data_IF_588058713496
#
_entry.id   IF_588058713496
#
_cell.length_a   1.000
_cell.length_b   1.000
_cell.length_c   1.000
_cell.angle_alpha   90.00
_cell.angle_beta   90.00
_cell.angle_gamma   90.00
#
_symmetry.space_group_name_H-M   'P 1'
#
loop_
_entity.id
_entity.type
_entity.pdbx_description
1 polymer ?
#
# COMPACT_ATOMS: atom_id res chain seq x y z
N UNK A 1 1.21 -3.12 -14.69
CA UNK A 1 1.52 -1.74 -14.16
C UNK A 1 3.01 -1.94 -13.57
N UNK A 2 4.33 -1.43 -14.14
CA UNK A 2 5.35 -1.00 -14.06
C UNK A 2 5.56 0.01 -13.27
N UNK A 3 6.20 -0.20 -11.78
CA UNK A 3 6.08 0.98 -10.55
C UNK A 3 7.36 0.85 -10.61
N UNK A 4 7.92 2.08 -10.39
CA UNK A 4 9.11 2.21 -9.38
C UNK A 4 8.74 2.54 -8.10
N UNK A 5 9.34 1.70 -6.83
CA UNK A 5 8.81 1.76 -5.82
C UNK A 5 9.86 1.82 -4.89
N UNK A 6 9.74 2.84 -3.93
CA UNK A 6 10.19 3.68 -2.91
C UNK A 6 9.72 3.28 -1.79
N UNK A 7 10.51 2.17 -0.60
CA UNK A 7 10.36 1.92 0.84
C UNK A 7 10.98 2.88 1.79
N UNK A 8 10.02 4.02 2.45
CA UNK A 8 10.96 4.81 2.93
C UNK A 8 10.06 4.68 5.12
N UNK A 9 11.69 4.37 5.61
CA UNK A 9 11.59 4.21 6.72
C UNK A 9 12.01 2.77 6.49
N UNK A 10 11.59 1.74 7.86
CA UNK A 10 12.02 0.25 8.10
C UNK A 10 10.33 -0.69 7.83
N UNK A 11 9.28 0.17 8.27
CA UNK A 11 7.82 -0.62 7.39
C UNK A 11 8.09 -0.85 6.13
N UNK A 12 8.31 0.92 5.31
CA UNK A 12 8.46 0.82 4.05
C UNK A 12 9.09 0.19 3.32
N UNK A 13 10.54 -0.13 3.92
CA UNK A 13 11.50 -0.89 3.47
C UNK A 13 11.33 -2.70 3.56
N UNK A 14 10.69 -2.68 4.31
CA UNK A 14 10.60 -4.46 4.71
C UNK A 14 9.03 -5.11 3.86
N UNK A 15 8.32 -3.75 3.61
CA UNK A 15 7.14 -3.90 2.25
C UNK A 15 7.44 -3.95 1.44
N UNK A 16 8.86 -2.87 1.06
CA UNK A 16 9.25 -3.13 -0.44
C UNK A 16 9.87 -4.84 -0.90
N UNK A 17 10.71 -5.13 0.20
CA UNK A 17 11.68 -6.24 -0.08
C UNK A 17 10.33 -7.45 -0.06
N UNK A 18 9.04 -7.20 0.63
CA UNK A 18 7.90 -8.76 0.27
C UNK A 18 7.46 -8.60 -1.05
N UNK A 19 7.53 -6.64 -1.53
CA UNK A 19 7.10 -6.71 -3.11
C UNK A 19 8.45 -7.31 -3.70
N UNK A 20 9.65 -7.37 -4.20
CA UNK A 20 10.24 -8.09 -4.84
C UNK A 20 10.47 -9.70 -4.88
N UNK A 21 10.13 -10.18 -3.74
CA UNK A 21 9.81 -11.67 -2.91
C UNK A 21 8.38 -11.94 -4.20
N UNK A 22 7.43 -11.10 -3.71
CA UNK A 22 6.18 -11.60 -3.98
C UNK A 22 6.52 -11.66 -6.04
N UNK A 23 7.38 -10.40 -6.96
CA UNK A 23 7.64 -10.32 -7.90
C UNK A 23 8.54 -11.32 -8.61
N UNK A 24 9.53 -11.93 -7.73
CA UNK A 24 10.22 -12.76 -8.14
C UNK A 24 9.82 -14.24 -8.23
N UNK A 25 9.02 -14.30 -7.23
CA UNK A 25 8.12 -15.82 -7.37
C UNK A 25 6.88 -15.96 -8.08
N UNK A 26 5.93 -14.71 -8.60
CA UNK A 26 5.11 -15.24 -9.07
C UNK A 26 5.63 -14.77 -11.03
N UNK A 27 6.51 -13.99 -11.02
CA UNK A 27 6.79 -13.28 -12.30
C UNK A 27 6.19 -12.65 -13.02
N UNK A 28 5.67 -11.40 -12.10
CA UNK A 28 4.77 -10.54 -12.49
C UNK A 28 5.26 -9.04 -13.04
N UNK A 29 6.23 -9.32 -12.96
CA UNK A 29 7.52 -7.74 -13.55
C UNK A 29 6.70 -6.40 -13.08
N UNK A 30 6.05 -6.18 -11.85
CA UNK A 30 5.62 -5.27 -10.84
C UNK A 30 6.60 -4.51 -10.73
N UNK A 31 7.32 -5.09 -10.29
CA UNK A 31 8.91 -3.99 -9.50
C UNK A 31 10.09 -3.86 -10.84
N UNK A 32 9.71 -2.19 -11.44
CA UNK A 32 10.53 -2.13 -12.39
C UNK A 32 12.23 -1.68 -11.60
N UNK A 33 11.80 -0.89 -10.98
CA UNK A 33 12.90 -0.50 -9.90
C UNK A 33 12.35 -0.16 -8.26
N UNK A 34 13.28 -0.31 -7.45
CA UNK A 34 13.23 -0.70 -6.01
C UNK A 34 14.50 -0.02 -5.06
N UNK A 35 14.25 1.12 -4.68
CA UNK A 35 14.91 1.93 -3.82
C UNK A 35 14.40 1.91 -2.21
N UNK A 36 15.37 1.43 -1.80
CA UNK A 36 14.93 1.71 0.48
C UNK A 36 15.89 2.91 0.40
N UNK A 37 15.09 3.78 1.36
CA UNK A 37 15.43 4.79 2.38
C UNK A 37 15.67 4.54 3.47
N UNK A 38 16.42 4.69 4.23
CA UNK A 38 16.28 4.77 5.70
C UNK A 38 17.71 5.80 6.50
N UNK A 39 17.27 6.19 8.17
CA UNK A 39 18.26 7.03 8.89
C UNK A 39 18.97 5.34 9.64
N UNK A 40 18.52 4.57 10.01
CA UNK A 40 18.51 3.26 10.55
C UNK A 40 19.48 2.47 9.51
N UNK A 41 20.87 2.17 9.84
CA UNK A 41 21.42 1.72 8.94
C UNK A 41 21.02 -0.10 8.81
N UNK A 42 21.17 -0.46 10.57
CA UNK A 42 20.50 -2.09 10.63
C UNK A 42 19.56 -2.18 9.87
N UNK A 43 18.36 -1.62 9.92
CA UNK A 43 17.41 -1.64 9.06
C UNK A 43 17.39 -1.97 7.15
N UNK A 44 18.66 -0.75 6.88
CA UNK A 44 18.65 -1.34 5.94
C UNK A 44 19.44 -2.78 5.47
N UNK A 45 20.45 -2.43 6.12
CA UNK A 45 21.29 -4.21 6.20
C UNK A 45 20.10 -5.69 6.52
N UNK A 46 19.20 -5.52 7.15
CA UNK A 46 18.17 -6.41 7.52
C UNK A 46 16.98 -6.62 6.53
N UNK A 47 17.18 -6.42 4.99
CA UNK A 47 16.75 -6.72 3.74
C UNK A 47 17.45 -7.32 2.66
N UNK A 48 16.63 -8.54 2.54
CA UNK A 48 17.31 -9.71 2.03
C UNK A 48 16.77 -9.73 0.20
N UNK A 49 15.69 -8.67 -0.07
CA UNK A 49 16.10 -8.50 -1.90
C UNK A 49 16.44 -7.48 -2.11
N UNK A 50 16.27 -6.47 -1.66
CA UNK A 50 16.46 -5.07 -2.20
C UNK A 50 18.00 -4.96 -2.21
N UNK A 51 18.39 -4.60 -3.48
CA UNK A 51 19.62 -4.94 -3.50
C UNK A 51 20.68 -3.69 -2.87
N UNK A 52 21.92 -4.12 -2.42
CA UNK A 52 22.46 -2.97 -1.35
C UNK A 52 23.19 -1.36 -2.42
N UNK A 53 23.01 -1.77 -3.31
CA UNK A 53 23.40 -0.54 -4.04
C UNK A 53 21.83 0.46 -4.20
N UNK A 54 20.94 0.19 -4.15
CA UNK A 54 19.74 0.66 -4.00
C UNK A 54 19.32 0.69 -2.66
N UNK A 55 19.97 0.96 -1.51
CA UNK A 55 20.03 1.24 -0.21
C UNK A 55 20.53 2.14 0.45
N UNK A 56 20.02 3.19 0.50
CA UNK A 56 20.40 4.45 0.78
C UNK A 56 20.10 4.95 2.45
N UNK A 57 20.71 5.31 2.75
CA UNK A 57 21.52 5.71 3.66
C UNK A 57 21.23 7.14 4.19
N UNK A 58 20.37 8.07 4.70
CA UNK A 58 20.40 9.43 4.97
C UNK A 58 20.18 9.53 6.63
N UNK A 59 20.31 11.18 6.95
CA UNK A 59 20.86 11.49 8.03
C UNK A 59 21.58 11.32 8.97
N UNK A 60 22.96 10.62 8.42
CA UNK A 60 24.38 10.12 8.82
C UNK A 60 24.50 11.50 9.80
N UNK A 61 24.76 12.78 8.77
CA UNK A 61 24.93 14.35 10.06
C UNK A 61 24.61 14.46 11.29
N UNK A 62 23.22 13.78 11.47
CA UNK A 62 22.03 14.11 12.55
C UNK A 62 22.23 12.65 13.14
N UNK A 63 21.94 11.40 12.70
CA UNK A 63 21.85 10.59 13.84
C UNK A 63 22.83 9.70 13.46
N UNK A 64 23.71 9.69 12.66
CA UNK A 64 25.24 8.74 12.69
C UNK A 64 24.22 7.09 12.28
N UNK A 65 23.17 6.63 11.70
CA UNK A 65 22.70 5.76 11.27
C UNK A 65 21.92 5.05 12.36
N UNK A 66 21.58 5.76 13.49
CA UNK A 66 20.81 4.55 14.62
C UNK A 66 19.08 5.19 14.56
N UNK A 67 18.95 5.79 13.35
CA UNK A 67 17.09 6.40 13.20
C UNK A 67 16.98 7.65 14.03
N UNK A 68 15.83 8.27 14.07
CA UNK A 68 15.24 9.07 14.47
C UNK A 68 14.41 8.71 15.55
N UNK A 69 14.18 7.59 15.70
CA UNK A 69 13.17 6.89 16.51
C UNK A 69 11.55 7.05 15.44
N UNK A 70 10.75 7.94 16.87
CA UNK A 70 9.39 8.09 16.62
C UNK A 70 9.20 9.89 16.49
N UNK A 71 10.59 10.68 16.20
CA UNK A 71 10.92 12.05 15.77
C UNK A 71 10.36 12.40 14.23
N UNK A 72 9.07 12.02 14.23
CA UNK A 72 9.03 12.69 12.77
C UNK A 72 9.24 14.01 12.33
N UNK A 73 9.43 14.82 13.15
CA UNK A 73 9.65 16.50 12.75
C UNK A 73 10.89 16.68 11.96
N UNK A 74 12.50 15.44 12.63
CA UNK A 74 13.34 15.41 12.42
C UNK A 74 13.29 14.45 11.24
N UNK A 75 12.96 13.41 11.17
CA UNK A 75 12.28 13.00 10.14
C UNK A 75 12.11 13.59 8.39
N UNK A 76 11.41 14.57 8.64
CA UNK A 76 11.14 15.17 7.49
C UNK A 76 12.32 16.21 6.96
N UNK A 77 12.97 16.78 8.22
CA UNK A 77 14.05 17.57 7.77
C UNK A 77 15.39 16.85 7.16
N UNK A 78 15.57 15.57 7.89
CA UNK A 78 16.69 14.99 6.90
C UNK A 78 16.50 14.75 5.99
N UNK A 79 15.11 14.30 5.61
CA UNK A 79 14.43 14.22 4.15
C UNK A 79 14.71 15.04 3.21
N UNK A 80 14.45 16.82 3.85
CA UNK A 80 14.69 17.37 2.78
C UNK A 80 16.19 17.84 3.20
N UNK A 81 17.24 17.69 3.76
CA UNK A 81 18.55 18.13 3.58
C UNK A 81 18.86 17.14 2.80
N UNK A 82 18.83 15.80 3.16
CA UNK A 82 19.55 14.78 2.27
C UNK A 82 19.18 14.46 1.23
N UNK A 83 17.57 15.28 0.19
CA UNK A 83 17.22 14.55 -0.57
C UNK A 83 17.96 14.36 -1.95
N UNK A 84 19.07 15.23 -1.68
CA UNK A 84 19.71 14.65 -3.25
C UNK A 84 20.69 13.12 -3.66
N UNK A 85 20.47 12.56 -2.29
CA UNK A 85 21.12 11.22 -2.36
C UNK A 85 19.73 10.46 -2.38
N UNK A 86 18.72 10.50 -2.40
CA UNK A 86 17.25 10.00 -2.34
C UNK A 86 17.54 9.72 -4.06
N UNK A 87 17.51 11.27 -4.61
CA UNK A 87 17.20 11.86 -5.70
C UNK A 87 18.91 10.81 -6.61
N UNK A 88 19.76 10.90 -6.29
CA UNK A 88 20.49 10.30 -6.94
C UNK A 88 20.31 8.93 -6.98
N UNK A 89 19.89 8.03 -6.07
CA UNK A 89 19.24 6.65 -6.20
C UNK A 89 18.20 6.35 -7.40
N UNK A 90 17.36 7.18 -7.40
CA UNK A 90 16.38 7.33 -8.59
C UNK A 90 16.92 8.08 -9.54
N UNK A 91 17.98 8.58 -10.14
CA UNK A 91 18.40 8.68 -11.18
C UNK A 91 18.63 8.05 -12.08
N UNK A 92 19.07 6.43 -10.70
CA UNK A 92 19.70 5.16 -11.90
C UNK A 92 18.02 4.66 -12.36
N UNK A 93 17.44 4.93 -12.49
CA UNK A 93 15.46 4.27 -12.50
C UNK A 93 15.72 4.62 -13.78
N UNK A 94 15.27 3.35 -15.12
CA UNK A 94 14.71 3.86 -16.03
C UNK A 94 13.17 4.55 -15.98
N UNK A 95 13.28 5.73 -15.45
CA UNK A 95 11.88 6.16 -15.73
C UNK A 95 10.75 5.84 -16.58
N UNK A 96 11.24 6.30 -17.88
CA UNK A 96 10.68 5.80 -19.01
C UNK A 96 10.10 4.33 -19.16
N UNK A 97 10.19 3.54 -18.50
CA UNK A 97 10.04 2.07 -18.64
C UNK A 97 8.49 1.93 -17.51
N UNK A 98 8.54 3.09 -16.82
CA UNK A 98 7.46 2.83 -15.52
C UNK A 98 6.13 3.05 -15.84
N UNK A 99 5.00 3.26 -15.26
CA UNK A 99 3.72 3.93 -15.51
C UNK A 99 3.52 4.86 -13.94
N UNK A 100 4.04 4.40 -12.73
CA UNK A 100 3.61 4.97 -12.00
C UNK A 100 5.31 5.03 -10.58
N UNK A 101 5.46 6.06 -9.84
CA UNK A 101 5.70 6.39 -8.71
C UNK A 101 5.21 5.08 -7.52
N UNK A 102 5.57 4.31 -6.75
CA UNK A 102 4.68 4.45 -5.37
C UNK A 102 5.69 4.58 -4.32
N UNK A 103 5.35 5.40 -2.96
CA UNK A 103 6.29 5.76 -2.09
C UNK A 103 5.42 4.65 -0.96
N UNK A 104 6.36 4.04 -0.24
CA UNK A 104 5.63 3.11 0.64
C UNK A 104 6.69 3.91 1.76
N UNK A 105 5.22 4.05 2.73
CA UNK A 105 5.71 3.89 4.27
C UNK A 105 4.63 3.84 5.58
N UNK A 106 5.43 3.32 6.50
CA UNK A 106 4.57 3.08 7.86
C UNK A 106 4.54 4.87 8.35
N UNK A 107 3.07 5.17 8.27
CA UNK A 107 2.97 6.52 9.17
C UNK A 107 2.91 6.98 10.00
N UNK A 108 3.10 6.24 11.43
CA UNK A 108 3.53 6.03 12.93
C UNK A 108 4.92 6.02 13.12
N UNK A 109 5.93 5.87 12.63
CA UNK A 109 7.24 6.22 12.63
C UNK A 109 7.75 7.47 12.58
N UNK A 110 9.08 7.83 12.55
CA UNK A 110 9.82 9.04 12.43
C UNK A 110 10.20 9.33 11.01
N UNK A 111 10.98 8.16 10.78
CA UNK A 111 11.92 8.28 9.30
C UNK A 111 10.30 8.36 8.27
N UNK A 112 9.64 7.16 8.24
CA UNK A 112 8.59 7.09 6.98
C UNK A 112 8.06 8.10 6.76
N UNK A 113 7.28 8.46 8.18
CA UNK A 113 6.06 9.27 8.74
C UNK A 113 6.82 10.62 7.68
N UNK A 114 7.89 11.39 8.36
CA UNK A 114 8.12 12.59 7.99
C UNK A 114 8.57 12.54 6.42
N UNK A 115 9.45 11.64 6.02
CA UNK A 115 10.32 11.55 4.78
C UNK A 115 9.26 11.19 3.03
N UNK A 116 8.35 10.41 3.85
CA UNK A 116 7.43 10.08 2.82
C UNK A 116 7.11 11.19 2.03
N UNK A 117 6.01 11.66 2.50
CA UNK A 117 5.69 13.19 1.98
C UNK A 117 6.37 14.25 1.54
N UNK A 118 7.72 14.32 2.08
CA UNK A 118 8.82 15.15 1.29
C UNK A 118 9.33 14.53 0.13
N UNK A 119 9.29 13.46 0.25
CA UNK A 119 10.01 12.83 -1.44
C UNK A 119 8.93 12.50 -2.37
N UNK A 120 7.85 12.47 -1.84
CA UNK A 120 6.36 12.84 -2.89
C UNK A 120 6.43 13.58 -3.55
N UNK A 121 6.58 14.82 -2.65
CA UNK A 121 6.65 15.97 -3.04
C UNK A 121 7.73 16.86 -4.23
N UNK A 122 9.15 16.04 -4.02
CA UNK A 122 10.37 16.22 -4.52
C UNK A 122 9.67 15.47 -6.12
N UNK A 123 9.65 13.96 -5.74
CA UNK A 123 9.16 13.52 -7.37
C UNK A 123 8.62 13.99 -8.25
N UNK A 124 6.96 14.77 -7.61
CA UNK A 124 5.99 15.28 -8.44
C UNK A 124 6.32 16.73 -8.96
N UNK A 125 7.18 17.68 -8.59
CA UNK A 125 8.02 18.28 -9.48
C UNK A 125 9.03 18.17 -10.69
N UNK A 126 9.61 17.05 -10.19
CA UNK A 126 10.63 16.25 -11.03
C UNK A 126 9.51 15.35 -12.59
N UNK A 127 8.79 14.98 -11.71
CA UNK A 127 8.71 13.64 -13.00
C UNK A 127 7.34 13.99 -13.02
N UNK A 128 6.56 13.08 -14.61
CA UNK A 128 5.07 13.63 -14.88
C UNK A 128 4.29 12.81 -15.17
N UNK A 129 5.17 11.37 -14.33
CA UNK A 129 4.54 9.71 -13.99
C UNK A 129 3.48 10.24 -12.73
N UNK A 130 2.48 9.49 -12.69
CA UNK A 130 2.03 9.33 -11.37
C UNK A 130 2.66 9.23 -10.48
N UNK A 131 2.59 10.36 -8.38
CA UNK A 131 3.21 9.53 -7.51
C UNK A 131 2.00 9.18 -6.29
N UNK A 132 2.03 7.58 -6.32
CA UNK A 132 0.95 7.30 -5.35
C UNK A 132 1.74 6.83 -4.31
N UNK A 133 1.07 6.68 -2.98
CA UNK A 133 1.57 6.43 -1.51
C UNK A 133 1.01 5.64 -1.26
N UNK A 134 1.38 4.25 -0.39
CA UNK A 134 1.15 3.36 0.15
C UNK A 134 1.19 3.92 1.84
N UNK A 135 0.46 4.33 2.13
CA UNK A 135 0.53 4.37 4.04
C UNK A 135 -0.12 3.67 4.63
N UNK A 136 0.99 3.13 5.77
CA UNK A 136 0.83 1.90 6.83
C UNK A 136 0.13 2.79 8.60
N UNK A 137 -1.27 2.36 8.45
CA UNK A 137 -1.52 3.03 9.92
C UNK A 137 -1.01 1.85 10.41
N UNK A 138 -0.53 2.77 11.96
CA UNK A 138 0.19 1.85 13.11
C UNK A 138 -1.58 0.72 13.85
N UNK A 139 -1.01 0.05 14.35
CA UNK A 139 -2.18 -0.50 15.55
C UNK A 139 -2.11 0.06 16.98
N UNK A 140 -3.95 0.06 17.43
CA UNK A 140 -4.26 0.82 18.16
C UNK A 140 -3.50 0.89 19.77
N UNK A 141 -2.77 -0.12 19.98
CA UNK A 141 -2.22 -0.52 20.96
C UNK A 141 -0.60 -0.06 21.14
N UNK A 142 0.04 0.66 19.94
CA UNK A 142 1.34 1.05 19.45
C UNK A 142 2.01 1.95 20.29
N UNK A 143 0.60 3.21 20.91
CA UNK A 143 0.98 4.07 21.54
C UNK A 143 0.55 4.99 20.96
N UNK A 144 0.08 6.35 21.82
CA UNK A 144 -0.25 7.73 21.47
C UNK A 144 0.93 8.64 20.30
N UNK A 145 2.13 8.06 20.92
CA UNK A 145 2.93 9.04 20.00
C UNK A 145 2.85 8.55 18.36
N UNK A 146 2.91 7.20 17.90
CA UNK A 146 2.69 6.67 16.96
C UNK A 146 1.25 7.16 15.88
N UNK A 147 -0.21 7.27 16.82
CA UNK A 147 -0.90 7.41 16.38
C UNK A 147 -0.95 8.89 16.41
N UNK A 148 -0.21 9.82 16.89
CA UNK A 148 -0.55 11.47 16.04
C UNK A 148 0.71 11.39 15.46
N UNK A 149 1.98 11.07 14.95
CA UNK A 149 2.67 10.87 14.21
C UNK A 149 1.87 10.24 12.66
N UNK A 150 1.42 9.60 12.75
CA UNK A 150 0.56 8.66 11.59
C UNK A 150 -0.93 10.24 11.10
N UNK A 151 -1.37 10.65 12.31
CA UNK A 151 -2.41 11.70 12.10
C UNK A 151 -1.83 12.79 11.20
N UNK A 152 -0.68 13.33 11.55
CA UNK A 152 0.20 14.53 11.14
C UNK A 152 0.60 13.69 9.61
N UNK A 153 1.42 12.74 9.77
CA UNK A 153 1.92 12.33 8.38
C UNK A 153 0.56 12.24 7.30
N UNK A 154 -0.24 11.02 7.98
CA UNK A 154 -1.74 10.99 6.98
C UNK A 154 -2.15 12.32 6.04
N UNK A 155 -1.96 13.62 7.13
CA UNK A 155 -2.90 14.97 6.57
C UNK A 155 -1.67 15.38 5.34
N UNK A 156 -0.19 15.38 5.37
CA UNK A 156 0.62 15.88 4.81
C UNK A 156 0.80 14.73 3.52
N UNK A 157 0.70 13.75 3.71
CA UNK A 157 1.04 12.72 2.72
C UNK A 157 -0.15 12.64 1.83
N UNK A 158 -1.27 12.47 2.07
CA UNK A 158 -2.04 12.95 1.26
C UNK A 158 -2.71 13.69 0.18
N UNK A 159 -2.22 15.08 1.18
CA UNK A 159 -1.75 16.39 -0.05
C UNK A 159 -0.53 16.18 -0.94
N UNK A 160 0.43 15.22 -0.85
CA UNK A 160 1.66 15.88 -1.73
C UNK A 160 2.04 14.42 -2.81
N UNK A 161 0.12 13.34 -2.55
CA UNK A 161 0.65 11.97 -3.86
C UNK A 161 -0.85 12.37 -4.57
N UNK A 162 -0.82 11.86 -5.87
CA UNK A 162 -1.81 11.86 -6.45
C UNK A 162 -2.77 10.43 -5.90
N UNK A 163 -2.63 9.81 -4.99
CA UNK A 163 -3.62 8.74 -4.64
C UNK A 163 -2.80 8.55 -3.33
N UNK A 164 -3.92 8.42 -2.48
CA UNK A 164 -2.96 7.53 -1.10
C UNK A 164 -3.79 6.27 -0.85
N UNK A 165 -3.06 5.25 -0.84
CA UNK A 165 -3.67 3.48 -1.10
C UNK A 165 -3.25 3.79 0.79
N UNK A 166 -4.16 3.15 1.07
CA UNK A 166 -4.32 2.94 3.03
C UNK A 166 -4.21 1.60 3.29
N UNK A 167 -3.27 1.48 4.26
CA UNK A 167 -3.36 -0.27 4.87
C UNK A 167 -3.64 0.28 6.17
N UNK A 168 -4.21 -0.18 7.32
CA UNK A 168 -4.97 -0.28 8.72
C UNK A 168 -4.24 -1.37 9.33
N UNK A 169 -2.89 -1.54 10.37
CA UNK A 169 -2.43 -2.29 10.99
C UNK A 169 -3.54 -3.09 11.80
N UNK A 170 -3.79 -2.17 12.49
CA UNK A 170 -5.21 -2.23 13.39
C UNK A 170 -6.25 -3.38 13.12
N UNK A 171 -6.75 -3.27 11.77
CA UNK A 171 -7.83 -4.25 11.16
C UNK A 171 -7.16 -5.82 10.79
N UNK A 172 -5.76 -5.77 10.83
CA UNK A 172 -5.20 -6.70 10.48
C UNK A 172 -4.67 -7.42 11.23
N UNK A 173 -4.05 -7.09 12.58
CA UNK A 173 -3.61 -7.86 13.57
C UNK A 173 -4.35 -9.21 14.07
N UNK A 174 -3.36 -10.10 14.33
CA UNK A 174 -4.00 -11.38 14.99
C UNK A 174 -3.95 -11.34 16.48
N UNK A 175 -4.59 -12.19 17.31
CA UNK A 175 -4.38 -11.99 18.88
C UNK A 175 -3.19 -13.14 19.04
N UNK A 176 -2.36 -13.02 20.03
CA UNK A 176 -1.94 -14.31 20.34
C UNK A 176 0.02 -14.69 19.82
N UNK A 177 -0.46 -13.60 18.17
CA UNK A 177 1.10 -13.80 17.97
C UNK A 177 2.19 -12.95 18.53
N UNK A 178 3.88 -13.13 17.98
CA UNK A 178 4.96 -11.75 18.23
C UNK A 178 4.74 -11.32 17.19
N UNK A 179 4.85 -9.71 17.83
CA UNK A 179 4.84 -8.75 17.20
C UNK A 179 5.68 -8.97 15.77
N UNK A 180 6.94 -9.58 15.62
CA UNK A 180 7.36 -9.32 14.34
C UNK A 180 6.69 -10.56 13.69
N UNK A 181 6.61 -11.92 13.86
CA UNK A 181 5.11 -12.41 13.40
C UNK A 181 4.00 -11.81 12.42
N UNK A 182 3.48 -11.17 13.33
CA UNK A 182 2.01 -10.67 13.42
C UNK A 182 2.93 -9.51 12.02
N UNK A 183 3.74 -8.71 12.02
CA UNK A 183 4.28 -7.83 10.55
C UNK A 183 4.60 -8.69 9.23
N UNK A 184 5.08 -9.77 9.68
CA UNK A 184 5.62 -10.68 8.63
C UNK A 184 4.04 -10.95 7.37
N UNK A 185 3.23 -11.79 8.42
CA UNK A 185 1.85 -11.88 8.12
C UNK A 185 1.37 -10.63 7.16
N UNK A 186 1.28 -9.38 8.10
CA UNK A 186 0.64 -7.73 7.67
C UNK A 186 1.16 -7.52 6.12
N UNK A 187 2.95 -8.35 5.88
CA UNK A 187 3.30 -7.92 5.23
C UNK A 187 2.99 -8.69 3.46
N UNK A 188 2.67 -10.02 4.07
CA UNK A 188 2.15 -11.08 2.78
C UNK A 188 0.92 -10.33 2.63
N UNK A 189 -0.31 -9.94 3.55
CA UNK A 189 -1.45 -9.71 3.13
C UNK A 189 -1.46 -8.01 2.10
N UNK A 190 -0.38 -7.19 2.17
CA UNK A 190 -0.78 -6.57 1.57
C UNK A 190 -0.12 -6.58 0.18
N UNK A 191 1.17 -7.54 0.36
CA UNK A 191 1.30 -7.78 -1.23
C UNK A 191 0.73 -8.64 -2.03
N UNK A 192 -0.05 -9.28 -1.37
CA UNK A 192 -1.07 -9.81 -2.09
C UNK A 192 -2.07 -9.39 -2.82
N UNK A 193 -2.24 -8.60 -2.49
CA UNK A 193 -3.40 -7.32 -2.59
C UNK A 193 -3.22 -6.65 -3.55
N UNK A 194 -2.08 -5.92 -3.38
CA UNK A 194 -1.46 -5.47 -4.28
C UNK A 194 -0.79 -5.71 -5.34
N UNK A 195 0.10 -6.95 -5.68
CA UNK A 195 0.40 -7.39 -6.30
C UNK A 195 -0.37 -7.98 -7.50
N UNK A 196 -1.99 -8.59 -6.47
CA UNK A 196 -2.78 -8.58 -7.67
C UNK A 196 -3.15 -7.41 -8.50
N UNK A 197 -3.55 -6.45 -7.85
CA UNK A 197 -4.16 -5.53 -8.25
C UNK A 197 -2.91 -4.46 -9.37
N UNK A 198 -1.78 -4.69 -9.43
CA UNK A 198 -0.71 -3.92 -9.97
C UNK A 198 -0.54 -5.24 -11.07
N UNK A 199 -0.26 -6.59 -10.65
CA UNK A 199 0.08 -7.34 -11.29
C UNK A 199 -0.89 -7.19 -13.05
N UNK A 200 -1.90 -7.22 -12.92
CA UNK A 200 -3.56 -7.18 -13.73
C UNK A 200 -3.14 -6.50 -14.89
N UNK A 201 -2.07 -5.09 -14.89
CA UNK A 201 -1.56 -4.42 -16.23
C UNK A 201 -0.56 -5.01 -16.60
N UNK A 202 0.25 -6.04 -16.48
CA UNK A 202 1.48 -6.62 -17.19
C UNK A 202 0.73 -7.74 -18.30
N UNK A 203 0.06 -7.89 -19.42
CA UNK A 203 -0.53 -8.82 -20.20
C UNK A 203 0.17 -9.16 -21.43
N UNK A 204 1.99 -10.07 -21.45
CA UNK A 204 2.15 -9.71 -22.74
C UNK A 204 1.63 -10.17 -24.16
N UNK A 205 2.13 -9.58 -25.05
CA UNK A 205 1.94 -9.33 -26.62
C UNK A 205 1.72 -10.83 -27.22
N UNK A 206 0.55 -11.75 -27.04
CA UNK A 206 1.11 -13.10 -27.35
C UNK A 206 0.33 -14.33 -26.58
N UNK A 207 -0.23 -13.99 -25.56
CA UNK A 207 -0.87 -15.01 -24.37
C UNK A 207 -2.22 -15.33 -24.86
N UNK A 208 -2.94 -16.38 -24.91
CA UNK A 208 -4.44 -16.61 -25.17
C UNK A 208 -5.25 -15.33 -24.83
N UNK A 209 -6.57 -15.46 -25.69
CA UNK A 209 -6.92 -14.30 -25.97
C UNK A 209 -8.28 -13.64 -24.67
N UNK A 210 -7.35 -13.12 -23.53
CA UNK A 210 -8.41 -12.42 -22.44
C UNK A 210 -10.13 -12.07 -23.39
N UNK A 211 -10.69 -11.75 -22.90
CA UNK A 211 -11.59 -10.96 -23.46
C UNK A 211 -11.76 -9.60 -23.00
N UNK A 212 -11.51 -9.05 -21.63
CA UNK A 212 -11.05 -7.66 -21.32
C UNK A 212 -10.21 -7.70 -20.20
N UNK A 213 -8.88 -7.35 -20.84
CA UNK A 213 -7.79 -7.59 -19.83
C UNK A 213 -7.75 -5.88 -19.75
N UNK A 214 -7.15 -5.92 -18.14
CA UNK A 214 -7.23 -4.84 -16.95
C UNK A 214 -5.66 -4.16 -17.37
N UNK A 215 -5.42 -2.96 -18.08
CA UNK A 215 -4.44 -2.41 -18.33
C UNK A 215 -3.59 -1.50 -17.36
N UNK A 216 -2.56 -0.61 -17.37
CA UNK A 216 -2.05 0.01 -16.44
C UNK A 216 -3.10 1.11 -16.56
N UNK A 217 -3.68 2.12 -17.59
CA UNK A 217 -4.50 3.33 -17.48
C UNK A 217 -5.50 2.73 -16.66
N UNK A 218 -6.42 2.09 -16.73
CA UNK A 218 -7.83 1.77 -15.81
C UNK A 218 -7.11 2.02 -14.53
N UNK A 219 -6.46 1.45 -14.06
CA UNK A 219 -5.92 1.23 -12.48
C UNK A 219 -5.43 3.23 -12.21
N UNK A 220 -5.08 3.69 -13.05
CA UNK A 220 -4.22 5.06 -13.34
C UNK A 220 -5.88 5.98 -13.45
N UNK A 221 -6.75 6.08 -14.01
CA UNK A 221 -7.88 6.89 -14.38
C UNK A 221 -8.81 6.29 -13.19
N UNK A 222 -8.69 4.89 -12.55
CA UNK A 222 -9.33 4.65 -11.35
C UNK A 222 -8.95 5.99 -10.13
N UNK A 223 -7.39 5.82 -9.86
CA UNK A 223 -6.89 6.63 -8.50
C UNK A 223 -6.61 7.67 -9.14
N UNK A 224 -7.25 8.87 -10.35
CA UNK A 224 -7.05 9.81 -10.97
C UNK A 224 -8.04 11.14 -9.77
N UNK A 225 -9.01 10.17 -9.49
CA UNK A 225 -9.52 11.15 -8.48
C UNK A 225 -8.93 11.48 -7.06
N UNK A 226 -7.95 11.17 -6.75
CA UNK A 226 -6.88 11.88 -5.64
C UNK A 226 -7.18 11.18 -4.36
N UNK A 227 -7.29 11.64 -3.34
CA UNK A 227 -7.84 11.14 -1.94
C UNK A 227 -7.07 9.53 -1.49
N UNK A 228 -8.15 9.51 -1.16
CA UNK A 228 -7.87 7.88 -0.06
C UNK A 228 -8.73 6.78 -1.17
N UNK A 229 -7.58 6.11 -0.98
CA UNK A 229 -8.48 4.33 -1.52
C UNK A 229 -7.62 3.40 -0.66
N UNK A 230 -8.52 2.37 -0.61
CA UNK A 230 -8.62 1.07 0.41
C UNK A 230 -9.04 0.15 -1.01
N UNK A 231 -8.52 -1.60 -0.61
CA UNK A 231 -8.27 -2.55 -1.17
C UNK A 231 -9.40 -3.51 -0.66
N UNK A 232 -10.18 -3.85 -1.11
CA UNK A 232 -10.72 -5.39 -0.75
C UNK A 232 -10.09 -6.80 -1.30
N UNK A 233 -10.36 -7.83 -0.95
CA UNK A 233 -9.65 -9.12 -1.76
C UNK A 233 -10.46 -10.56 -1.45
N UNK A 234 -10.67 -11.27 -2.07
CA UNK A 234 -11.22 -12.42 -2.05
C UNK A 234 -10.75 -13.51 -2.84
N UNK A 235 -10.47 -14.69 -2.17
CA UNK A 235 -10.04 -16.02 -3.52
C UNK A 235 -10.36 -16.81 -2.92
N UNK A 236 -10.37 -18.09 -3.94
CA UNK A 236 -10.96 -19.71 -3.62
C UNK A 236 -9.70 -20.42 -4.54
N UNK A 237 -9.49 -21.49 -3.94
CA UNK A 237 -8.58 -23.11 -4.85
C UNK A 237 -9.40 -23.06 -5.62
N UNK A 238 -8.79 -23.69 -6.57
CA UNK A 238 -9.56 -24.07 -7.85
C UNK A 238 -8.72 -25.24 -8.82
N UNK A 239 -9.02 -26.57 -8.87
CA UNK A 239 -8.38 -27.54 -9.25
C UNK A 239 -8.37 -27.01 -10.79
N UNK A 240 -6.88 -27.58 -11.37
CA UNK A 240 -6.61 -27.71 -12.43
C UNK A 240 -6.43 -28.76 -12.83
N UNK A 241 -6.65 -29.30 -14.49
CA UNK A 241 -6.41 -30.46 -14.53
C UNK A 241 -5.41 -30.61 -14.97
N UNK A 242 -4.45 -30.51 -14.71
CA UNK A 242 -2.75 -30.61 -14.94
C UNK A 242 -2.41 -31.49 -13.57
N UNK A 243 -2.66 -31.58 -12.74
CA UNK A 243 -1.49 -32.25 -11.24
C UNK A 243 -2.10 -33.17 -10.86
N UNK A 244 -2.60 -34.18 -10.60
CA UNK A 244 -3.57 -35.42 -10.75
C UNK A 244 -2.53 -36.53 -11.77
N UNK A 245 -0.93 -37.24 -11.09
CA UNK A 245 -0.49 -38.52 -11.61
C UNK A 245 -1.59 -39.54 -12.41
N UNK A 246 -1.57 -39.20 -13.32
CA UNK A 246 -2.64 -40.41 -14.55
C UNK A 246 -2.19 -41.44 -13.58
N UNK A 247 -3.04 -42.58 -12.85
CA UNK A 247 -3.26 -43.35 -13.32
C UNK A 247 -3.40 -44.36 -14.47
N UNK A 248 -2.95 -45.11 -14.89
CA UNK A 248 -3.17 -46.10 -16.30
C UNK A 248 -4.78 -46.51 -16.05
N UNK A 249 -5.75 -46.38 -15.42
CA UNK A 249 -7.01 -46.63 -16.11
C UNK A 249 -8.07 -45.62 -16.62
N UNK A 250 -7.31 -44.32 -16.51
CA UNK A 250 -8.41 -43.21 -17.10
C UNK A 250 -8.33 -43.50 -18.51
N UNK A 251 -7.58 -44.43 -19.46
CA UNK A 251 -7.75 -44.80 -20.71
C UNK A 251 -9.03 -45.90 -21.40
N UNK A 252 -9.17 -46.49 -20.43
CA UNK A 252 -10.14 -47.42 -20.62
C UNK A 252 -11.93 -47.16 -20.41
N UNK A 253 -12.06 -45.87 -19.92
CA UNK A 253 -13.59 -45.35 -20.09
C UNK A 253 -13.45 -43.79 -21.24
N UNK A 254 -13.90 -44.69 -22.29
CA UNK A 254 -14.05 -44.09 -23.40
C UNK A 254 -15.67 -43.13 -23.01
N UNK A 255 -15.20 -41.81 -23.30
CA UNK A 255 -16.26 -41.21 -22.89
C UNK A 255 -15.61 -39.29 -22.50
N UNK A 256 -15.33 -38.99 -23.82
CA UNK A 256 -14.74 -37.81 -24.13
C UNK A 256 -15.89 -36.80 -23.39
N UNK A 257 -15.27 -36.10 -22.37
CA UNK A 257 -15.58 -35.25 -21.77
C UNK A 257 -15.25 -34.30 -20.28
N UNK A 258 -13.69 -34.11 -20.83
CA UNK A 258 -13.49 -33.16 -19.62
C UNK A 258 -14.37 -31.88 -20.17
N UNK A 259 -14.92 -31.75 -19.11
CA UNK A 259 -16.43 -30.62 -19.12
C UNK A 259 -15.31 -29.29 -18.77
N UNK A 260 -15.18 -28.64 -20.11
CA UNK A 260 -15.38 -27.11 -19.37
C UNK A 260 -16.42 -26.73 -18.15
N UNK A 261 -15.46 -25.76 -16.96
CA UNK A 261 -16.73 -25.71 -16.01
C UNK A 261 -17.65 -25.50 -16.62
N UNK A 262 -18.77 -25.34 -15.97
CA UNK A 262 -19.75 -25.13 -16.77
C UNK A 262 -19.95 -23.22 -16.77
N UNK A 263 -20.14 -22.94 -17.69
CA UNK A 263 -20.07 -21.35 -17.89
C UNK A 263 -20.94 -20.68 -16.64
N UNK A 264 -22.04 -20.94 -15.89
CA UNK A 264 -23.11 -20.46 -15.21
C UNK A 264 -22.51 -20.58 -13.91
N UNK A 265 -21.58 -21.95 -13.27
CA UNK A 265 -20.62 -21.66 -12.58
C UNK A 265 -19.18 -20.89 -12.17
N UNK A 266 -18.68 -20.62 -13.15
CA UNK A 266 -18.07 -19.60 -13.58
C UNK A 266 -18.33 -18.26 -12.88
N UNK A 267 -19.45 -18.15 -13.78
CA UNK A 267 -19.75 -16.83 -13.50
C UNK A 267 -20.33 -16.72 -12.03
N UNK A 268 -21.03 -17.69 -11.20
CA UNK A 268 -21.31 -17.63 -10.03
C UNK A 268 -20.27 -17.25 -8.97
N UNK A 269 -19.27 -17.97 -9.40
CA UNK A 269 -17.73 -17.99 -8.22
C UNK A 269 -17.56 -16.69 -8.20
N UNK A 270 -17.19 -16.06 -10.10
CA UNK A 270 -16.82 -14.40 -9.87
C UNK A 270 -17.51 -13.73 -8.64
N UNK A 271 -19.11 -13.57 -9.25
CA UNK A 271 -19.76 -12.74 -8.65
C UNK A 271 -19.30 -12.78 -7.03
N UNK A 272 -19.28 -14.29 -6.54
CA UNK A 272 -19.72 -14.39 -5.51
C UNK A 272 -17.53 -13.46 -4.26
N UNK A 273 -16.94 -14.01 -5.53
CA UNK A 273 -15.72 -13.49 -4.77
C UNK A 273 -16.08 -11.80 -4.55
N UNK A 274 -16.39 -11.22 -6.04
CA UNK A 274 -16.36 -9.73 -6.11
C UNK A 274 -17.35 -9.28 -4.48
N UNK A 275 -18.25 -9.97 -4.15
CA UNK A 275 -18.87 -9.92 -2.95
C UNK A 275 -17.99 -10.05 -1.72
N UNK A 276 -17.57 -11.13 -1.89
CA UNK A 276 -16.44 -11.14 -0.60
C UNK A 276 -15.63 -10.41 -0.70
N UNK A 277 -14.74 -9.78 -1.70
CA UNK A 277 -14.15 -8.67 -1.73
C UNK A 277 -13.98 -7.39 -1.40
N UNK A 278 -15.49 -7.16 -1.49
CA UNK A 278 -15.81 -5.72 -1.15
C UNK A 278 -16.56 -5.43 -0.03
N UNK A 279 -17.24 -6.78 0.56
CA UNK A 279 -17.93 -6.87 1.49
C UNK A 279 -17.22 -7.31 2.97
N UNK A 280 -16.04 -7.95 2.24
CA UNK A 280 -14.99 -8.66 3.38
C UNK A 280 -13.85 -7.50 4.28
N UNK A 281 -12.61 -8.09 4.39
CA UNK A 281 -11.46 -7.31 5.37
C UNK A 281 -11.58 -6.42 4.26
N UNK A 282 -11.39 -5.30 4.13
CA UNK A 282 -10.73 -4.17 3.44
C UNK A 282 -9.09 -3.83 3.90
N UNK A 283 -7.94 -3.37 3.10
CA UNK A 283 -6.96 -2.50 3.93
C UNK A 283 -7.20 -1.64 4.77
N UNK A 284 -7.49 -0.01 4.07
CA UNK A 284 -8.65 0.51 5.35
C UNK A 284 -10.11 0.43 5.19
N UNK A 285 -10.79 -0.03 6.93
CA UNK A 285 -12.04 -0.54 6.97
C UNK A 285 -12.68 0.78 6.29
N UNK A 286 -13.72 0.70 5.57
CA UNK A 286 -14.96 1.88 5.39
C UNK A 286 -16.13 1.20 4.98
N UNK A 287 -17.08 2.31 4.96
CA UNK A 287 -18.26 1.78 4.13
C UNK A 287 -18.11 2.33 3.27
N UNK A 288 -18.57 1.45 1.91
CA UNK A 288 -17.97 1.13 0.35
C UNK A 288 -19.11 1.97 -0.65
N UNK A 289 -20.30 2.61 0.04
CA UNK A 289 -20.86 3.62 -0.40
C UNK A 289 -20.32 5.04 -0.51
N UNK A 290 -20.68 5.53 -1.71
CA UNK A 290 -20.32 6.84 -1.65
C UNK A 290 -18.55 7.17 -1.97
N UNK A 291 -18.33 5.71 -2.61
CA UNK A 291 -16.32 5.47 -3.62
C UNK A 291 -17.07 6.47 -4.34
N UNK A 292 -16.05 7.20 -5.03
CA UNK A 292 -16.16 8.05 -6.47
C UNK A 292 -15.47 6.96 -7.43
N UNK A 293 -14.83 6.18 -7.79
CA UNK A 293 -14.42 5.18 -8.97
C UNK A 293 -14.01 3.85 -7.63
N UNK A 294 -14.45 2.72 -8.77
CA UNK A 294 -14.29 1.57 -8.34
C UNK A 294 -13.51 0.74 -9.54
N UNK A 295 -12.29 -0.10 -9.28
CA UNK A 295 -11.62 -0.80 -10.00
C UNK A 295 -12.04 -2.37 -9.67
N UNK A 296 -12.43 -3.57 -10.16
CA UNK A 296 -12.50 -5.02 -10.00
C UNK A 296 -11.32 -5.32 -11.28
N UNK A 297 -10.55 -6.37 -10.65
CA UNK A 297 -9.69 -7.13 -11.50
C UNK A 297 -10.07 -8.50 -10.79
N UNK A 298 -10.12 -9.63 -11.90
CA UNK A 298 -10.54 -11.10 -11.60
C UNK A 298 -9.11 -11.83 -12.11
N UNK A 299 -8.26 -12.18 -11.39
CA UNK A 299 -7.12 -12.84 -11.13
C UNK A 299 -7.37 -14.54 -11.32
N UNK A 300 -6.78 -15.30 -12.37
CA UNK A 300 -6.54 -16.94 -12.19
C UNK A 300 -6.43 -17.54 -13.25
N UNK A 301 -6.91 -19.07 -13.27
CA UNK A 301 -6.12 -19.68 -14.60
C UNK A 301 -7.55 -18.80 -15.78
N UNK A 302 -7.09 -18.68 -17.21
CA UNK A 302 -8.06 -18.45 -18.46
C UNK A 302 -9.50 -19.18 -18.50
N UNK A 303 -9.36 -20.72 -18.32
CA UNK A 303 -10.80 -21.49 -17.99
C UNK A 303 -11.76 -20.90 -17.08
N UNK A 304 -11.66 -20.43 -15.61
CA UNK A 304 -11.86 -19.80 -14.24
C UNK A 304 -12.28 -18.58 -14.37
N UNK A 305 -12.02 -17.34 -15.74
CA UNK A 305 -12.49 -16.43 -15.69
C UNK A 305 -13.24 -16.40 -17.12
N UNK A 306 -14.50 -15.25 -16.85
CA UNK A 306 -15.50 -15.37 -18.10
C UNK A 306 -15.80 -13.61 -17.80
N UNK A 307 -16.10 -13.03 -19.54
CA UNK A 307 -16.80 -11.93 -19.23
C UNK A 307 -18.21 -11.54 -18.31
N UNK A 308 -18.97 -12.72 -18.82
CA UNK A 308 -20.65 -12.41 -17.79
C UNK A 308 -20.05 -12.28 -16.32
N UNK A 309 -19.38 -13.20 -15.68
CA UNK A 309 -19.14 -12.90 -14.21
C UNK A 309 -18.57 -11.75 -14.16
N UNK A 310 -17.59 -10.40 -14.94
CA UNK A 310 -16.83 -9.54 -14.62
C UNK A 310 -17.59 -8.64 -14.55
N UNK A 311 -19.05 -8.47 -15.93
CA UNK A 311 -19.88 -7.68 -15.89
C UNK A 311 -20.73 -7.62 -15.04
N UNK A 312 -21.28 -8.68 -14.54
CA UNK A 312 -22.41 -9.27 -13.51
C UNK A 312 -21.71 -7.98 -11.71
N UNK A 313 -20.42 -8.61 -11.91
CA UNK A 313 -19.24 -7.85 -10.65
C UNK A 313 -19.64 -6.38 -10.34
N UNK A 314 -18.91 -6.08 -11.81
CA UNK A 314 -18.86 -4.36 -11.58
C UNK A 314 -20.45 -3.69 -11.39
N UNK A 315 -21.50 -4.15 -12.13
CA UNK A 315 -22.81 -4.08 -12.35
C UNK A 315 -23.23 -3.93 -10.91
N UNK A 316 -22.71 -5.27 -10.00
CA UNK A 316 -23.37 -5.23 -8.31
C UNK A 316 -22.58 -4.50 -7.98
N UNK A 317 -21.14 -3.93 -7.96
CA UNK A 317 -20.37 -3.10 -7.80
C UNK A 317 -21.17 -2.02 -7.36
N UNK A 318 -21.14 -1.11 -8.47
CA UNK A 318 -22.12 0.05 -8.84
C UNK A 318 -23.06 0.30 -8.40
N UNK A 319 -23.72 -0.85 -7.93
CA UNK A 319 -25.10 -0.60 -7.21
C UNK A 319 -24.96 -0.59 -5.67
N UNK A 320 -23.59 -1.12 -5.35
CA UNK A 320 -23.45 -1.45 -4.11
C UNK A 320 -22.63 -0.16 -3.94
N UNK A 321 -21.83 0.27 -4.20
CA UNK A 321 -21.18 1.96 -4.10
C UNK A 321 -21.74 3.25 -4.74
N UNK A 322 -22.42 2.98 -5.55
CA UNK A 322 -22.89 4.61 -6.34
C UNK A 322 -21.76 5.26 -6.98
N UNK A 323 -20.93 4.64 -7.17
CA UNK A 323 -19.52 5.34 -7.66
C UNK A 323 -19.88 5.51 -9.19
N UNK A 324 -19.50 6.70 -10.13
CA UNK A 324 -19.92 7.47 -10.95
C UNK A 324 -19.06 6.40 -12.04
N UNK A 325 -17.98 5.55 -11.96
CA UNK A 325 -17.16 4.87 -13.21
C UNK A 325 -16.75 3.69 -11.90
N UNK A 326 -17.28 2.37 -12.76
CA UNK A 326 -16.81 1.10 -12.16
C UNK A 326 -16.51 0.31 -13.41
N UNK A 327 -14.90 0.17 -13.32
CA UNK A 327 -14.19 -0.49 -14.07
C UNK A 327 -13.95 -1.43 -13.85
N UNK A 328 -13.59 -2.55 -15.01
CA UNK A 328 -12.75 -4.01 -14.61
C UNK A 328 -12.16 -5.01 -15.72
N UNK A 329 -11.89 -5.71 -15.56
CA UNK A 329 -11.02 -6.89 -16.46
C UNK A 329 -10.30 -8.39 -15.57
N UNK A 330 -10.09 -8.69 -16.43
CA UNK A 330 -9.53 -10.00 -15.98
C UNK A 330 -7.86 -9.77 -16.08
N UNK A 331 -7.11 -10.34 -15.28
CA UNK A 331 -5.75 -10.83 -15.18
C UNK A 331 -5.58 -12.39 -15.20
N UNK A 332 -5.33 -12.56 -16.50
CA UNK A 332 -5.05 -14.48 -16.64
C UNK A 332 -3.59 -15.01 -15.93
N UNK A 333 -3.72 -15.68 -15.45
CA UNK A 333 -2.58 -16.46 -14.92
C UNK A 333 -2.90 -18.15 -14.88
N UNK A 334 -2.01 -18.53 -15.83
CA UNK A 334 -2.28 -19.91 -16.66
C UNK A 334 -2.34 -20.92 -15.27
N UNK A 335 -0.99 -21.17 -14.77
CA UNK A 335 -0.71 -21.70 -13.58
C UNK A 335 -0.93 -21.50 -12.23
N UNK A 336 -2.09 -20.47 -12.15
CA UNK A 336 -2.71 -19.93 -10.61
C UNK A 336 -3.51 -21.53 -10.41
N UNK A 337 -3.22 -21.95 -8.65
CA UNK A 337 -3.79 -22.69 -8.04
C UNK A 337 -5.38 -22.08 -7.80
N UNK A 338 -5.64 -20.71 -7.95
CA UNK A 338 -6.56 -19.88 -6.95
C UNK A 338 -6.81 -18.98 -8.37
N UNK A 339 -8.48 -18.78 -8.13
CA UNK A 339 -9.37 -17.77 -8.29
C UNK A 339 -8.97 -16.07 -7.49
N UNK A 340 -9.30 -15.44 -7.82
CA UNK A 340 -9.28 -14.22 -6.94
C UNK A 340 -9.79 -13.07 -7.72
N UNK A 341 -10.97 -12.14 -6.95
CA UNK A 341 -10.85 -10.69 -7.18
C UNK A 341 -10.56 -10.01 -6.39
N UNK A 342 -9.89 -8.60 -6.65
CA UNK A 342 -9.53 -7.51 -6.04
C UNK A 342 -11.29 -6.44 -6.93
N UNK A 343 -10.74 -5.79 -5.37
CA UNK A 343 -11.67 -4.53 -5.94
C UNK A 343 -11.13 -2.93 -5.24
N UNK A 344 -10.49 -2.43 -5.91
CA UNK A 344 -10.30 -0.84 -5.31
C UNK A 344 -10.88 0.08 -5.51
N UNK A 345 -10.90 0.22 -4.57
CA UNK A 345 -12.05 1.46 -4.64
C UNK A 345 -11.82 2.87 -3.82
N UNK A 346 -11.52 3.60 -4.83
CA UNK A 346 -10.96 5.15 -4.74
C UNK A 346 -11.82 6.36 -4.15
N UNK A 347 -11.44 7.35 -3.69
CA UNK A 347 -11.91 8.76 -3.38
C UNK A 347 -13.14 7.89 -2.02
N UNK A 348 -13.04 6.93 -1.26
CA UNK A 348 -13.45 6.93 0.08
C UNK A 348 -13.71 8.09 1.10
N UNK A 349 -14.68 8.50 1.34
CA UNK A 349 -14.88 9.21 2.43
C UNK A 349 -15.26 9.46 4.29
N UNK A 350 -16.17 8.11 3.94
CA UNK A 350 -16.58 7.88 5.03
C UNK A 350 -15.63 6.64 5.86
N UNK A 351 -14.61 6.75 6.44
CA UNK A 351 -13.40 6.28 7.26
C UNK A 351 -13.50 6.36 8.59
N UNK A 352 -13.88 5.64 9.52
CA UNK A 352 -13.57 6.10 10.95
C UNK A 352 -12.55 6.15 10.95
N UNK A 353 -11.80 5.39 11.13
CA UNK A 353 -9.94 5.21 11.27
C UNK A 353 -9.40 6.37 10.98
N UNK A 354 -9.84 7.17 9.84
CA UNK A 354 -9.46 8.69 9.32
C UNK A 354 -10.07 9.71 10.39
N UNK A 355 -11.15 9.96 11.17
CA UNK A 355 -11.82 10.51 11.85
C UNK A 355 -11.02 10.66 13.40
N UNK A 356 -11.00 9.54 13.18
CA UNK A 356 -10.32 9.33 14.76
C UNK A 356 -8.95 9.67 14.84
N UNK A 357 -7.92 9.56 13.54
CA UNK A 357 -6.57 10.12 13.33
C UNK A 357 -6.77 11.45 13.29
N UNK A 358 -7.96 11.78 12.85
CA UNK A 358 -7.94 13.94 12.13
C UNK A 358 -8.10 14.15 14.08
N UNK A 359 -9.12 13.82 14.76
CA UNK A 359 -9.39 14.43 16.30
C UNK A 359 -8.56 14.33 17.02
N UNK A 360 -7.63 12.78 17.10
CA UNK A 360 -6.08 12.84 17.61
C UNK A 360 -5.12 14.22 17.81
N UNK A 361 -4.85 14.45 15.54
CA UNK A 361 -4.25 15.48 15.69
C UNK A 361 -4.42 16.55 16.30
N UNK A 362 -6.16 16.92 15.79
CA UNK A 362 -6.54 18.37 16.76
C UNK A 362 -6.25 18.47 18.12
N UNK A 363 -6.89 17.62 19.14
CA UNK A 363 -6.37 17.36 20.41
C UNK A 363 -4.90 17.56 21.14
N UNK A 364 -3.92 16.91 20.21
CA UNK A 364 -2.75 16.81 20.62
C UNK A 364 -2.08 18.42 20.01
N UNK A 365 -2.51 19.12 19.09
CA UNK A 365 -2.16 20.54 18.83
C UNK A 365 -2.55 21.56 19.95
N UNK A 366 -4.21 20.88 20.34
CA UNK A 366 -4.59 22.01 21.24
C UNK A 366 -3.56 22.22 22.83
N UNK A 367 -3.39 20.31 22.82
CA UNK A 367 -2.40 20.05 23.89
C UNK A 367 -0.81 20.99 23.94
N UNK A 368 -0.57 21.14 22.65
CA UNK A 368 0.98 21.43 22.56
C UNK A 368 0.87 22.87 23.36
N UNK A 369 -0.18 23.82 22.43
CA UNK A 369 -0.37 25.07 22.70
C UNK A 369 -0.15 25.15 24.35
N UNK A 370 -1.35 24.52 25.16
CA UNK A 370 -1.64 24.51 26.29
C UNK A 370 0.00 24.59 26.99
N UNK A 371 0.65 23.33 27.00
CA UNK A 371 2.19 22.91 27.20
C UNK A 371 3.13 24.15 26.78
N UNK A 372 3.04 25.03 26.00
CA UNK A 372 3.63 25.81 25.43
C UNK A 372 3.35 27.15 25.96
N UNK A 373 2.51 27.69 26.56
CA UNK A 373 2.09 28.59 27.71
C UNK A 373 2.03 28.42 28.72
N UNK A 374 2.02 27.60 29.22
CA UNK A 374 2.32 26.72 31.12
C UNK A 374 3.94 26.65 31.27
N UNK A 375 4.76 26.49 29.76
CA UNK A 375 6.26 26.02 30.19
C UNK A 375 6.84 27.71 29.92
N UNK A 376 6.25 28.42 29.44
CA UNK A 376 6.48 29.76 29.14
C UNK A 376 6.85 30.60 30.02
N UNK A 377 5.17 30.32 31.17
CA UNK A 377 4.93 31.40 32.25
C UNK A 377 5.95 30.37 33.46
N UNK A 378 5.98 29.17 33.53
CA UNK A 378 6.82 28.71 34.66
C UNK A 378 8.24 28.77 34.57
N UNK A 379 8.71 29.28 33.13
CA UNK A 379 10.15 29.21 32.90
C UNK A 379 10.34 30.98 33.56
N UNK A 380 9.39 31.57 33.20
CA UNK A 380 9.59 32.80 33.07
C UNK A 380 9.37 33.27 34.84
N UNK A 381 8.18 32.44 35.67
CA UNK A 381 8.57 32.22 37.23
C UNK A 381 9.67 31.82 37.46
N UNK A 382 10.52 30.94 36.91
CA UNK A 382 11.68 30.39 37.25
C UNK A 382 12.79 31.16 37.40
N UNK A 383 12.55 32.09 36.50
CA UNK A 383 14.04 33.10 36.02
C UNK A 383 13.74 34.29 36.93
N UNK A 384 12.72 34.76 36.83
CA UNK A 384 12.25 36.18 37.91
C UNK A 384 11.56 35.77 39.15
N UNK A 385 12.20 35.52 39.57
CA UNK A 385 12.35 35.46 41.39
C UNK A 385 12.00 36.70 41.99
N UNK A 386 11.32 36.95 42.72
CA UNK A 386 10.63 37.97 43.34
C UNK A 386 11.35 38.66 44.26
N UNK A 387 12.93 38.81 44.13
CA UNK A 387 13.81 39.20 44.94
C UNK A 387 15.15 40.02 43.84
N UNK A 388 15.17 39.67 42.21
CA UNK A 388 15.32 40.60 42.22
C UNK A 388 17.14 41.16 41.77
N UNK A 389 17.74 39.53 42.44
CA UNK A 389 19.03 39.61 42.72
C UNK A 389 20.04 38.72 41.60
N UNK A 390 19.62 38.51 40.45
CA UNK A 390 21.15 37.34 39.97
C UNK A 390 20.83 38.49 38.14
N UNK A 391 21.76 38.97 37.66
CA UNK A 391 22.01 38.89 36.64
C UNK A 391 22.51 38.07 35.66
N UNK A 392 21.93 37.61 34.28
CA UNK A 392 22.46 36.46 33.09
C UNK A 392 23.61 36.98 33.14
N UNK A 393 24.27 35.65 32.93
CA UNK A 393 25.98 35.69 33.05
C UNK A 393 25.90 36.46 30.93
N UNK A 394 25.47 36.59 30.28
CA UNK A 394 25.22 37.31 29.37
C UNK A 394 24.79 38.28 28.60
#
# INVERSE_FOLDING_TARGET
>A
MKLAMIGFGQAGGKVLDKFLEYDEKHGSGIVRAAVAVNTAKADLMGLDHVPEENRVLIGQSRVKGHGVGADNELGAEIAEEDIDEVQGAIDSIPVHEVDAFLVLAGLGGGTGSGGAPVLAKHIKRIYTEPVYGLGILPGGDEGGIYTLNAARSFQTFVREVDNLLVFDNDAWRKTGESVQGGYDEINEEIVKRFGVLFGAGEVEQGGEVAESVVDSSEIINTLAGGGVSTVGYASETVETSGSSGGGLLSKFTGGSNSQPEDSANTTNRITSLVRKAALGRLTLPCEIDGAERALLVTAGPPAFLNRKGIERGRKWLEEQTGSMEVRGGDYPVPNSGSVAAVVLLAGVTNVPRIKELQQVAIEAQENIDEIRDESEENLQNLVEDDDDELESLF
#
